data_IF_438569493252
#
_entry.id   IF_438569493252
#
_cell.length_a   1.000
_cell.length_b   1.000
_cell.length_c   1.000
_cell.angle_alpha   90.00
_cell.angle_beta   90.00
_cell.angle_gamma   90.00
#
_symmetry.space_group_name_H-M   'P 1'
#
loop_
_entity.id
_entity.type
_entity.pdbx_description
1 polymer ?
#
# COMPACT_ATOMS: atom_id res chain seq x y z
N UNK A 1 10.25 -6.68 21.30
CA UNK A 1 10.28 -6.82 19.57
C UNK A 1 9.23 -7.09 18.54
N UNK A 2 8.18 -8.03 18.74
CA UNK A 2 7.19 -7.70 18.44
C UNK A 2 6.51 -6.43 18.81
N UNK A 3 6.11 -6.04 20.07
CA UNK A 3 5.41 -4.55 20.42
C UNK A 3 6.05 -3.45 19.42
N UNK A 4 7.47 -3.26 18.90
CA UNK A 4 8.05 -2.24 18.06
C UNK A 4 7.27 -2.77 16.62
N UNK A 5 7.99 -3.80 16.32
CA UNK A 5 7.63 -4.19 15.13
C UNK A 5 6.08 -4.08 14.56
N UNK A 6 5.39 -4.64 15.71
CA UNK A 6 3.68 -3.81 15.43
C UNK A 6 3.32 -2.65 15.18
N UNK A 7 4.00 -1.63 15.93
CA UNK A 7 3.66 -0.63 15.83
C UNK A 7 4.65 0.46 14.77
N UNK A 8 6.02 -0.02 14.01
CA UNK A 8 6.39 -0.27 12.84
C UNK A 8 5.35 -0.09 11.95
N UNK A 9 4.68 -1.46 11.80
CA UNK A 9 3.65 -1.89 10.70
C UNK A 9 2.52 -0.99 11.04
N UNK A 10 2.15 -0.53 12.17
CA UNK A 10 0.41 0.45 11.99
C UNK A 10 1.67 1.84 11.24
N UNK A 11 2.23 2.40 11.80
CA UNK A 11 2.81 3.54 11.44
C UNK A 11 3.21 3.41 9.81
N UNK A 12 3.63 2.40 9.10
CA UNK A 12 3.23 1.97 7.76
C UNK A 12 2.26 2.05 7.01
N UNK A 13 0.91 1.52 7.84
CA UNK A 13 -0.46 1.37 7.20
C UNK A 13 -1.23 3.02 7.17
N UNK A 14 -0.78 3.28 8.68
CA UNK A 14 -1.01 4.95 7.80
C UNK A 14 -0.35 5.97 7.14
N UNK A 15 0.87 5.36 6.64
CA UNK A 15 1.89 6.51 6.01
C UNK A 15 1.18 5.96 4.79
N UNK A 16 0.55 4.68 4.25
CA UNK A 16 0.58 4.27 3.14
C UNK A 16 -1.14 5.19 2.77
N UNK A 17 -1.89 4.94 3.62
CA UNK A 17 -3.17 5.56 3.71
C UNK A 17 -3.10 6.96 3.67
N UNK A 18 -2.15 7.69 3.71
CA UNK A 18 -1.54 9.33 3.81
C UNK A 18 -1.59 9.74 2.52
N UNK A 19 -0.53 8.32 1.52
CA UNK A 19 0.01 8.70 0.11
C UNK A 19 -1.31 8.99 -0.57
N UNK A 20 -2.29 7.68 -0.51
CA UNK A 20 -3.46 7.45 -0.86
C UNK A 20 -4.12 8.87 -1.30
N UNK A 21 -4.47 9.40 -0.21
CA UNK A 21 -5.04 10.39 0.06
C UNK A 21 -4.34 11.09 -0.94
N UNK A 22 -3.11 11.80 -0.87
CA UNK A 22 -2.25 12.37 -1.72
C UNK A 22 -2.25 11.93 -3.20
N UNK A 23 -2.94 11.01 -3.62
CA UNK A 23 -2.68 10.35 -5.02
C UNK A 23 -1.03 10.14 -5.38
N UNK A 24 -0.20 10.16 -4.02
CA UNK A 24 1.09 9.46 -4.74
C UNK A 24 1.53 7.87 -4.52
N UNK A 25 0.71 7.14 -5.26
CA UNK A 25 0.76 6.16 -5.84
C UNK A 25 2.06 5.45 -5.73
N UNK A 26 3.15 5.72 -6.28
CA UNK A 26 4.82 5.10 -6.22
C UNK A 26 5.17 4.89 -5.24
N UNK A 27 5.19 5.66 -4.36
CA UNK A 27 5.63 6.22 -3.11
C UNK A 27 4.31 5.05 -2.00
N UNK A 28 3.18 5.03 -2.50
CA UNK A 28 2.69 3.91 -1.63
C UNK A 28 2.98 2.83 -1.75
N UNK A 29 2.96 2.48 -3.07
CA UNK A 29 3.51 1.04 -3.02
C UNK A 29 4.61 0.49 -2.23
N UNK A 30 5.91 1.31 -2.52
CA UNK A 30 7.31 1.47 -1.64
C UNK A 30 6.85 1.20 -0.36
N UNK A 31 5.87 2.08 0.58
CA UNK A 31 5.48 1.83 1.42
C UNK A 31 5.04 0.26 2.06
N UNK A 32 3.80 -0.13 1.08
CA UNK A 32 3.43 -1.04 1.16
C UNK A 32 4.24 -2.75 1.34
N UNK A 33 5.03 -2.62 0.12
CA UNK A 33 6.34 -3.50 0.27
C UNK A 33 7.00 -4.03 1.44
N UNK A 34 7.74 -2.65 2.18
CA UNK A 34 8.65 -2.45 3.41
C UNK A 34 7.60 -2.97 4.33
N UNK A 35 6.23 -2.73 4.50
CA UNK A 35 5.07 -3.02 5.21
C UNK A 35 5.13 -4.82 5.36
N UNK A 36 5.49 -4.79 4.10
CA UNK A 36 5.04 -6.75 4.24
C UNK A 36 6.10 -7.37 4.45
N UNK A 37 7.08 -6.89 4.26
CA UNK A 37 8.17 -6.96 5.28
C UNK A 37 8.38 -7.44 6.27
N UNK A 38 7.92 -6.86 6.65
CA UNK A 38 8.17 -6.78 8.43
C UNK A 38 6.67 -7.51 8.82
N UNK A 39 5.45 -7.48 8.11
CA UNK A 39 4.55 -8.82 8.25
C UNK A 39 4.61 -9.87 8.06
N UNK A 40 5.69 -10.61 7.71
CA UNK A 40 6.46 -11.78 7.38
C UNK A 40 7.69 -11.78 8.56
N UNK A 41 8.66 -10.83 9.03
CA UNK A 41 8.88 -11.22 10.10
C UNK A 41 8.35 -11.26 11.22
N UNK A 42 7.53 -10.74 11.52
CA UNK A 42 6.24 -10.35 12.94
C UNK A 42 5.86 -12.21 12.47
N UNK A 43 5.12 -12.66 11.83
CA UNK A 43 4.83 -13.87 11.32
C UNK A 43 5.05 -14.94 12.31
N UNK A 44 7.06 -14.87 11.35
CA UNK A 44 8.25 -15.63 12.46
C UNK A 44 7.81 -15.92 13.92
N UNK A 45 8.48 -14.49 14.03
CA UNK A 45 8.14 -14.36 16.03
C UNK A 45 7.08 -14.16 16.05
N UNK A 46 5.48 -15.12 15.54
CA UNK A 46 4.62 -15.12 16.51
C UNK A 46 4.36 -17.01 16.11
N UNK A 47 5.14 -17.53 15.09
CA UNK A 47 5.43 -18.85 15.15
C UNK A 47 6.19 -19.66 15.90
N UNK A 48 7.28 -18.66 15.85
CA UNK A 48 8.68 -19.44 17.15
C UNK A 48 8.28 -18.97 18.55
N UNK A 49 6.79 -18.54 18.71
CA UNK A 49 6.82 -18.32 20.48
C UNK A 49 6.58 -19.75 20.83
N UNK A 50 7.07 -19.39 22.38
CA UNK A 50 6.56 -20.91 23.16
C UNK A 50 5.20 -20.51 23.27
N UNK A 51 4.25 -21.59 23.70
CA UNK A 51 2.97 -21.72 24.19
C UNK A 51 2.25 -20.44 25.12
N UNK A 52 2.76 -20.27 26.03
CA UNK A 52 2.45 -19.50 27.01
C UNK A 52 2.45 -18.12 26.44
N UNK A 53 3.64 -17.78 25.41
CA UNK A 53 3.57 -16.52 25.03
C UNK A 53 2.80 -16.59 23.43
N UNK A 54 2.43 -16.95 22.91
CA UNK A 54 1.56 -16.85 21.64
C UNK A 54 0.06 -16.96 22.04
N UNK A 55 -0.38 -16.97 23.26
CA UNK A 55 -1.82 -16.75 23.80
C UNK A 55 -1.75 -15.12 24.05
N UNK A 56 -0.54 -15.10 24.50
CA UNK A 56 -0.37 -13.49 25.14
C UNK A 56 -0.70 -12.78 23.69
N UNK A 57 0.23 -13.16 22.62
CA UNK A 57 0.66 -12.55 21.32
C UNK A 57 -0.95 -12.92 20.49
N UNK A 58 -1.59 -13.91 20.50
CA UNK A 58 -2.60 -14.04 19.59
C UNK A 58 -3.56 -13.14 19.06
N UNK A 59 -3.82 -12.20 20.72
CA UNK A 59 -5.19 -11.16 20.66
C UNK A 59 -4.26 -10.31 19.91
N UNK A 60 -3.16 -9.21 20.27
CA UNK A 60 -2.38 -8.31 19.58
C UNK A 60 -2.01 -8.37 17.67
N UNK A 61 -1.97 -9.88 17.83
CA UNK A 61 -1.80 -10.22 16.67
C UNK A 61 -3.14 -10.31 15.42
N UNK A 62 -3.78 -10.65 15.76
CA UNK A 62 -5.13 -11.08 15.17
C UNK A 62 -5.73 -9.44 15.50
N UNK A 63 -5.64 -8.81 16.26
CA UNK A 63 -6.33 -7.15 16.28
C UNK A 63 -5.72 -6.08 15.31
N UNK A 64 -4.13 -6.75 14.90
CA UNK A 64 -2.99 -6.03 14.37
C UNK A 64 -3.67 -6.29 12.83
N UNK A 65 -3.72 -7.52 12.38
CA UNK A 65 -3.95 -8.01 11.16
C UNK A 65 -5.50 -7.38 10.73
N UNK A 66 -6.50 -7.53 11.25
CA UNK A 66 -8.28 -7.01 11.22
C UNK A 66 -7.69 -5.87 10.71
N UNK A 67 -7.25 -4.69 11.73
CA UNK A 67 -7.17 -3.30 11.62
C UNK A 67 -6.49 -3.49 10.22
N UNK A 68 -5.30 -3.80 9.68
CA UNK A 68 -4.36 -3.68 8.52
C UNK A 68 -5.87 -3.48 7.50
N UNK A 69 -6.49 -5.18 7.73
CA UNK A 69 -7.51 -5.28 6.28
C UNK A 69 -8.25 -4.42 6.31
N UNK A 70 -8.85 -3.68 7.58
CA UNK A 70 -9.78 -2.55 7.34
C UNK A 70 -9.41 -1.29 6.73
N UNK A 71 -8.17 -1.14 6.75
CA UNK A 71 -7.23 -0.17 6.04
C UNK A 71 -7.21 -0.52 4.86
N UNK A 72 -6.54 -1.31 4.40
CA UNK A 72 -6.29 -1.48 3.29
C UNK A 72 -7.56 -2.25 2.05
N UNK A 73 -8.57 -2.61 2.30
CA UNK A 73 -9.76 -2.31 1.49
C UNK A 73 -10.42 -0.86 0.75
N UNK A 74 -10.54 -0.27 2.25
CA UNK A 74 -10.58 1.33 1.13
C UNK A 74 -9.59 1.82 0.93
N UNK A 75 -8.45 1.43 0.57
CA UNK A 75 -7.05 2.14 -0.18
C UNK A 75 -6.70 1.06 -1.64
N UNK A 76 -7.28 -0.08 -1.10
CA UNK A 76 -7.25 -1.14 -2.49
C UNK A 76 -8.27 -0.19 -3.62
N UNK A 77 -9.55 0.03 -3.64
CA UNK A 77 -10.34 0.30 -4.36
C UNK A 77 -10.23 2.01 -5.04
N UNK A 78 -9.54 2.61 -4.02
CA UNK A 78 -8.83 4.33 -4.42
C UNK A 78 -7.69 4.00 -5.07
N UNK A 79 -6.79 2.94 -4.84
CA UNK A 79 -5.45 2.69 -6.09
C UNK A 79 -5.98 2.06 -6.65
N UNK A 80 -6.87 1.31 -7.58
CA UNK A 80 -7.07 0.60 -8.92
C UNK A 80 -7.72 1.89 -9.52
N UNK A 81 -8.96 2.71 -8.71
CA UNK A 81 -9.39 3.84 -9.51
C UNK A 81 -8.08 4.86 -9.85
N UNK A 82 -6.81 5.07 -9.39
CA UNK A 82 -6.47 6.25 -9.87
C UNK A 82 -5.31 5.35 -10.52
N UNK A 83 -4.88 4.20 -10.98
CA UNK A 83 -4.14 3.98 -12.28
C UNK A 83 -4.84 3.36 -13.41
N UNK A 84 -6.25 3.24 -13.07
CA UNK A 84 -7.09 3.20 -14.24
C UNK A 84 -7.16 4.96 -15.16
N UNK A 85 -7.46 6.04 -14.07
CA UNK A 85 -7.34 7.64 -14.19
C UNK A 85 -5.77 8.01 -15.04
N UNK A 86 -5.05 7.29 -14.35
CA UNK A 86 -3.47 7.84 -15.18
C UNK A 86 -3.43 7.37 -16.28
N UNK A 87 -3.74 5.50 -16.57
CA UNK A 87 -3.80 5.25 -17.98
C UNK A 87 -4.62 5.35 -18.69
N UNK A 88 -5.82 6.31 -18.67
CA UNK A 88 -6.54 6.88 -19.59
C UNK A 88 -5.58 8.53 -19.83
N UNK A 89 -5.18 9.08 -19.09
CA UNK A 89 -4.93 10.15 -19.49
C UNK A 89 -3.55 10.68 -20.16
N UNK A 90 -2.46 9.61 -19.77
CA UNK A 90 -1.40 8.84 -20.86
C UNK A 90 -2.06 8.55 -22.16
N UNK A 91 -2.77 7.92 -22.57
CA UNK A 91 -3.37 7.72 -23.41
C UNK A 91 -4.05 8.86 -24.11
N UNK A 92 -4.88 10.08 -23.35
CA UNK A 92 -4.87 11.29 -24.05
C UNK A 92 -4.12 12.40 -24.66
N UNK A 93 -3.06 11.75 -23.92
CA UNK A 93 -1.46 12.67 -23.51
C UNK A 93 -0.71 12.55 -25.13
N UNK A 94 -1.22 11.06 -25.22
CA UNK A 94 -0.13 10.62 -26.42
C UNK A 94 -0.91 11.18 -27.87
N UNK A 95 -2.30 10.91 -27.51
CA UNK A 95 -3.17 11.40 -28.59
C UNK A 95 -3.03 12.98 -29.31
N UNK A 96 -3.04 13.51 -27.88
CA UNK A 96 -2.71 15.19 -27.87
C UNK A 96 -1.34 15.40 -28.55
N UNK A 97 -0.36 14.43 -28.29
CA UNK A 97 1.18 14.83 -28.54
C UNK A 97 1.25 14.97 -30.00
N UNK A 98 0.58 13.21 -30.72
CA UNK A 98 0.00 12.92 -32.28
C UNK A 98 -0.14 14.09 -33.11
N UNK A 99 -1.74 14.14 -32.68
CA UNK A 99 -2.03 15.62 -33.32
C UNK A 99 -1.76 16.95 -33.47
N UNK A 100 -0.59 17.45 -32.48
CA UNK A 100 0.23 18.61 -32.48
C UNK A 100 1.46 17.99 -33.38
N UNK A 101 1.94 17.02 -33.50
CA UNK A 101 3.32 17.01 -34.77
C UNK A 101 2.29 16.62 -35.94
N UNK A 102 1.58 16.17 -35.64
CA UNK A 102 0.42 15.94 -37.55
C UNK A 102 0.23 17.50 -37.87
N UNK A 103 0.02 18.35 -37.39
CA UNK A 103 -0.29 19.44 -37.27
C UNK A 103 0.89 20.69 -38.22
N UNK A 104 2.06 20.41 -37.25
CA UNK A 104 3.44 21.40 -37.17
C UNK A 104 4.32 20.64 -38.64
N UNK A 105 3.34 19.04 -39.14
CA UNK A 105 4.42 19.04 -40.20
C UNK A 105 3.27 19.05 -41.56
N UNK A 106 1.94 19.38 -42.06
CA UNK A 106 0.95 20.19 -42.68
C UNK A 106 1.26 21.71 -42.85
N UNK A 107 1.70 22.59 -41.51
CA UNK A 107 2.30 23.76 -41.80
C UNK A 107 4.20 23.80 -42.01
#
# INVERSE_FOLDING_TARGET
MFTQLSEEIRLLTLKAASLVLCEEIEQCLSVLVERHALLEKLKIIYQESSQNNHDALSSNFTELIQWIQQQDEANCCKIIKLREQSKKDSIKQVRAKKAILHYKKLT
#
